data_IF_122776616081
#
_entry.id   IF_122776616081
#
_cell.length_a   1.000
_cell.length_b   1.000
_cell.length_c   1.000
_cell.angle_alpha   90.00
_cell.angle_beta   90.00
_cell.angle_gamma   90.00
#
_symmetry.space_group_name_H-M   'P 1'
#
loop_
_entity.id
_entity.type
_entity.pdbx_description
1 polymer ?
#
# COMPACT_ATOMS: atom_id res chain seq x y z
N UNK A 1 -5.17 16.71 -4.63
CA UNK A 1 -6.85 16.54 -4.73
C UNK A 1 -7.60 15.60 -3.25
N UNK A 2 -8.26 15.88 -3.01
CA UNK A 2 -8.82 15.09 -1.58
C UNK A 2 -9.71 14.19 -2.40
N UNK A 3 -10.12 12.90 -1.86
CA UNK A 3 -10.82 12.22 -1.84
C UNK A 3 -11.77 11.27 -0.81
N UNK A 4 -12.76 11.52 -0.83
CA UNK A 4 -13.56 10.44 0.64
C UNK A 4 -12.74 9.25 1.58
N UNK A 5 -13.07 9.29 2.50
CA UNK A 5 -12.87 7.87 3.59
C UNK A 5 -14.74 7.76 3.86
N UNK A 6 -14.78 6.77 3.60
CA UNK A 6 -15.90 6.03 4.32
C UNK A 6 -16.11 5.24 5.47
N UNK A 7 -16.89 5.13 6.60
CA UNK A 7 -16.47 4.30 7.44
C UNK A 7 -17.85 3.88 7.77
N UNK A 8 -18.52 3.20 7.19
CA UNK A 8 -19.56 2.10 7.25
C UNK A 8 -19.98 1.66 8.60
N UNK A 9 -19.20 1.37 9.08
CA UNK A 9 -19.65 0.86 10.52
C UNK A 9 -18.11 1.49 11.37
N UNK A 10 -18.33 1.34 12.65
CA UNK A 10 -17.22 1.41 13.60
C UNK A 10 -16.28 0.83 13.35
N UNK A 11 -14.59 1.06 13.03
CA UNK A 11 -13.60 0.44 12.81
C UNK A 11 -13.30 -0.47 11.47
N UNK A 12 -14.36 0.12 10.53
CA UNK A 12 -14.42 -0.42 9.20
C UNK A 12 -13.80 1.31 8.47
N UNK A 13 -12.92 0.82 6.81
CA UNK A 13 -12.63 2.43 6.54
C UNK A 13 -12.54 1.21 5.25
N UNK A 14 -12.79 2.30 4.23
CA UNK A 14 -13.11 1.85 2.75
C UNK A 14 -13.16 3.54 1.81
N UNK A 15 -12.34 3.05 0.59
CA UNK A 15 -12.21 4.19 -0.34
C UNK A 15 -12.07 3.56 -2.05
N UNK A 16 -13.21 4.34 -2.61
CA UNK A 16 -13.36 4.11 -4.00
C UNK A 16 -12.07 3.93 -4.39
N UNK A 17 -11.60 3.09 -5.64
CA UNK A 17 -10.76 3.09 -6.24
C UNK A 17 -10.66 4.19 -7.58
N UNK A 18 -11.39 4.42 -7.93
CA UNK A 18 -11.58 5.17 -8.95
C UNK A 18 -11.66 6.96 -8.48
N UNK A 19 -11.87 7.15 -7.49
CA UNK A 19 -11.40 8.50 -6.47
C UNK A 19 -10.11 8.47 -6.66
N UNK A 20 -9.06 7.88 -6.37
CA UNK A 20 -7.56 7.74 -6.91
C UNK A 20 -7.34 7.99 -8.39
N UNK A 21 -7.71 7.17 -8.94
CA UNK A 21 -7.75 7.44 -10.24
C UNK A 21 -7.64 9.13 -11.03
N UNK A 22 -8.75 9.37 -10.74
CA UNK A 22 -9.25 10.64 -10.85
C UNK A 22 -8.41 11.66 -9.94
N UNK A 23 -8.03 11.67 -9.67
CA UNK A 23 -7.32 12.40 -8.20
C UNK A 23 -5.54 12.31 -8.99
N UNK A 24 -5.24 11.24 -9.59
CA UNK A 24 -4.66 10.95 -9.97
C UNK A 24 -4.32 11.76 -11.32
N UNK A 25 -4.98 11.64 -12.22
CA UNK A 25 -5.42 12.27 -13.97
C UNK A 25 -5.22 13.65 -13.21
N UNK A 26 -6.22 14.38 -12.27
CA UNK A 26 -6.18 15.80 -12.30
C UNK A 26 -4.76 16.54 -12.31
N UNK A 27 -4.13 15.69 -10.63
CA UNK A 27 -2.53 15.86 -10.58
C UNK A 27 -1.75 15.77 -11.83
N UNK A 28 -1.44 14.83 -12.48
CA UNK A 28 -0.79 14.84 -13.49
C UNK A 28 -1.16 16.20 -14.32
N UNK A 29 -2.03 16.62 -15.05
CA UNK A 29 -1.95 17.57 -15.60
C UNK A 29 -2.02 18.88 -15.12
N UNK A 30 -2.08 18.89 -14.07
CA UNK A 30 -2.24 20.20 -13.42
C UNK A 30 -0.69 20.09 -13.04
N UNK A 31 0.06 19.42 -13.36
CA UNK A 31 1.68 19.17 -12.70
C UNK A 31 2.51 19.59 -13.97
N UNK A 32 2.03 19.10 -15.17
CA UNK A 32 2.47 19.36 -16.70
C UNK A 32 2.05 20.82 -17.03
N UNK A 33 0.52 21.10 -16.72
CA UNK A 33 0.21 22.71 -17.53
C UNK A 33 1.16 23.44 -16.67
N UNK A 34 1.31 23.15 -14.89
CA UNK A 34 2.42 24.23 -14.06
C UNK A 34 3.76 24.10 -14.49
N UNK A 35 4.28 23.48 -14.77
CA UNK A 35 6.04 22.96 -15.58
C UNK A 35 5.78 23.62 -16.98
N UNK A 36 5.35 23.53 -17.13
CA UNK A 36 5.38 23.73 -19.13
C UNK A 36 5.98 22.88 -19.78
N UNK A 37 6.64 21.30 -18.60
CA UNK A 37 7.10 20.35 -19.44
C UNK A 37 6.43 19.63 -20.74
N UNK A 38 7.30 19.84 -21.64
CA UNK A 38 6.66 19.24 -22.78
C UNK A 38 6.82 17.45 -22.16
N UNK A 39 5.56 17.00 -23.22
CA UNK A 39 4.79 15.77 -22.55
C UNK A 39 5.98 14.69 -22.90
N UNK A 40 7.02 14.82 -23.69
CA UNK A 40 7.76 13.96 -24.82
C UNK A 40 9.21 14.06 -23.77
N UNK A 41 9.23 14.66 -22.97
CA UNK A 41 10.58 14.58 -22.18
C UNK A 41 10.25 14.31 -20.85
N UNK A 42 8.67 14.05 -20.18
CA UNK A 42 8.14 12.56 -19.71
C UNK A 42 8.84 11.50 -20.04
N UNK A 43 9.82 10.84 -19.17
CA UNK A 43 10.53 9.58 -19.67
C UNK A 43 9.96 8.84 -19.12
N UNK A 44 9.61 8.81 -18.03
CA UNK A 44 8.93 7.82 -17.20
C UNK A 44 8.44 7.94 -15.54
N UNK A 45 7.33 7.97 -14.96
CA UNK A 45 6.94 7.59 -14.18
C UNK A 45 7.04 6.68 -13.22
N UNK A 46 6.76 6.73 -11.45
CA UNK A 46 6.24 5.36 -10.80
C UNK A 46 5.90 6.30 -9.93
N UNK A 47 4.59 5.02 -9.62
CA UNK A 47 3.58 5.67 -8.46
C UNK A 47 3.75 5.29 -6.92
N UNK A 48 3.97 6.30 -5.99
CA UNK A 48 3.91 5.40 -4.30
C UNK A 48 2.47 5.71 -4.14
N UNK A 49 2.05 4.64 -3.27
CA UNK A 49 0.82 5.05 -2.61
C UNK A 49 0.52 4.12 -1.46
N UNK A 50 -0.67 4.09 -1.01
CA UNK A 50 -0.76 3.47 0.32
C UNK A 50 -1.00 2.06 0.30
N UNK A 51 -0.06 1.39 1.35
CA UNK A 51 -0.26 0.04 1.24
C UNK A 51 -1.56 -1.06 1.52
N UNK A 52 -1.39 -2.45 1.38
CA UNK A 52 -2.26 -3.27 1.95
C UNK A 52 -3.88 -2.96 1.41
N UNK A 53 -4.15 -1.86 0.58
CA UNK A 53 -5.82 -1.97 0.32
C UNK A 53 -5.76 -2.74 -0.76
N UNK A 54 -7.65 -3.40 -0.44
CA UNK A 54 -8.13 -4.71 -1.63
C UNK A 54 -8.56 -4.00 -2.47
N UNK A 55 -8.60 -3.74 -4.08
CA UNK A 55 -9.10 -3.65 -4.82
C UNK A 55 -9.49 -4.85 -5.56
N UNK A 56 -10.30 -5.15 -5.78
CA UNK A 56 -11.16 -6.41 -6.57
C UNK A 56 -12.00 -6.29 -7.85
N UNK A 57 -11.60 -6.41 -8.98
CA UNK A 57 -11.84 -6.25 -10.65
C UNK A 57 -12.58 -7.63 -11.05
N UNK A 58 -13.43 -7.37 -11.83
CA UNK A 58 -14.13 -8.35 -12.62
C UNK A 58 -13.32 -8.23 -13.81
N UNK A 59 -13.66 -9.32 -14.63
CA UNK A 59 -12.88 -9.86 -16.19
C UNK A 59 -12.99 -8.65 -16.77
N UNK A 60 -13.27 -7.81 -17.10
CA UNK A 60 -13.35 -6.71 -17.31
C UNK A 60 -12.95 -5.71 -16.91
N UNK A 61 -12.34 -5.59 -15.99
CA UNK A 61 -11.24 -4.85 -15.22
C UNK A 61 -12.25 -3.83 -14.36
N UNK A 62 -13.82 -3.62 -14.23
CA UNK A 62 -14.30 -3.11 -13.94
C UNK A 62 -14.39 -3.31 -11.40
N UNK A 63 -14.27 -2.87 -10.97
CA UNK A 63 -14.14 -2.41 -9.66
C UNK A 63 -16.00 -2.94 -8.77
N UNK A 64 -15.30 -4.33 -8.18
CA UNK A 64 -16.44 -4.90 -7.69
C UNK A 64 -17.20 -4.53 -6.54
N UNK A 65 -16.42 -3.96 -5.49
CA UNK A 65 -16.33 -2.98 -4.39
C UNK A 65 -15.59 -1.93 -3.90
N UNK A 66 -16.22 -1.00 -2.95
CA UNK A 66 -15.11 -0.20 -2.20
C UNK A 66 -14.19 -0.77 -1.87
N UNK A 67 -12.28 -0.25 -1.80
CA UNK A 67 -11.50 -0.93 -1.15
C UNK A 67 -11.61 -0.98 -0.24
N UNK A 68 -10.85 -1.70 1.25
CA UNK A 68 -10.76 -1.97 1.78
C UNK A 68 -9.74 -1.54 2.04
N UNK A 69 -9.31 -0.64 2.84
CA UNK A 69 -7.84 -0.15 3.33
C UNK A 69 -7.30 -0.37 4.32
N UNK A 70 -5.71 0.41 4.65
CA UNK A 70 -5.06 -0.23 6.13
C UNK A 70 -5.40 -0.14 6.88
N UNK A 71 -6.05 0.84 7.46
CA UNK A 71 -6.80 0.97 8.69
C UNK A 71 -8.21 0.42 8.77
N UNK A 72 -8.02 -0.31 8.42
CA UNK A 72 -9.53 -1.13 8.87
C UNK A 72 -9.64 -2.35 9.17
N UNK A 73 -10.57 -2.75 10.42
CA UNK A 73 -10.24 -3.58 11.26
C UNK A 73 -11.01 -4.69 11.50
N UNK A 74 -11.75 -4.32 10.61
CA UNK A 74 -12.81 -5.60 10.11
C UNK A 74 -12.70 -7.68 10.44
N UNK A 75 -11.65 -7.50 9.96
CA UNK A 75 -11.30 -8.96 9.90
C UNK A 75 -10.14 -9.18 10.71
N UNK A 76 -10.73 -9.12 11.56
CA UNK A 76 -9.84 -9.83 12.92
C UNK A 76 -10.29 -11.38 13.62
N UNK A 77 -11.17 -12.16 12.77
CA UNK A 77 -11.66 -13.32 12.76
C UNK A 77 -10.88 -14.01 11.71
N UNK A 78 -10.41 -13.81 10.59
CA UNK A 78 -9.85 -13.95 9.52
C UNK A 78 -8.46 -14.26 10.03
N UNK A 79 -7.64 -13.39 10.53
CA UNK A 79 -6.67 -13.09 11.25
C UNK A 79 -6.62 -14.62 11.83
N UNK A 80 -7.36 -15.02 12.80
CA UNK A 80 -7.11 -16.02 13.74
C UNK A 80 -7.08 -17.43 12.58
N UNK A 81 -8.04 -17.46 11.82
CA UNK A 81 -8.20 -18.22 10.70
C UNK A 81 -6.97 -18.52 9.98
N UNK A 82 -6.16 -17.67 9.30
CA UNK A 82 -5.00 -17.78 9.05
C UNK A 82 -3.97 -18.41 10.01
N UNK A 83 -3.85 -18.24 11.30
CA UNK A 83 -2.91 -18.58 12.17
C UNK A 83 -3.28 -20.17 12.51
N UNK A 84 -4.74 -20.26 12.54
CA UNK A 84 -5.57 -21.60 12.85
C UNK A 84 -4.97 -22.44 11.51
N UNK A 85 -5.04 -22.15 10.37
CA UNK A 85 -4.97 -23.23 8.87
C UNK A 85 -3.30 -22.53 8.59
N UNK A 86 -2.68 -22.11 9.03
CA UNK A 86 -1.08 -21.92 8.41
C UNK A 86 -0.28 -22.11 9.33
N UNK A 87 -0.55 -21.45 11.06
CA UNK A 87 0.34 -21.58 11.88
C UNK A 87 1.00 -20.24 12.03
N UNK A 88 1.17 -19.57 13.03
CA UNK A 88 1.98 -18.14 13.57
C UNK A 88 2.82 -18.36 12.41
N UNK A 89 4.45 -19.07 13.44
CA UNK A 89 6.02 -19.21 12.98
C UNK A 89 5.82 -19.55 11.51
N UNK A 90 4.97 -20.47 10.80
CA UNK A 90 4.79 -20.81 9.51
C UNK A 90 4.93 -19.57 8.73
N UNK A 91 3.25 -19.02 9.07
CA UNK A 91 3.55 -17.48 8.18
C UNK A 91 4.60 -16.49 8.12
N UNK A 92 4.95 -16.47 9.48
CA UNK A 92 5.98 -15.35 9.58
C UNK A 92 7.08 -15.67 8.93
N UNK A 93 7.54 -16.80 8.80
CA UNK A 93 8.76 -17.51 7.93
C UNK A 93 8.55 -17.43 6.39
N UNK A 94 7.39 -17.17 5.95
CA UNK A 94 6.99 -16.79 4.54
C UNK A 94 6.68 -15.34 4.56
N UNK A 95 6.31 -14.80 4.79
CA UNK A 95 5.82 -13.45 4.62
C UNK A 95 6.38 -12.40 5.64
N UNK A 96 7.46 -12.71 6.24
CA UNK A 96 7.99 -12.29 7.27
C UNK A 96 6.94 -11.37 8.11
N UNK A 97 5.89 -11.85 8.55
CA UNK A 97 4.79 -10.89 9.32
C UNK A 97 3.46 -11.94 9.49
N UNK A 98 3.32 -11.73 10.99
CA UNK A 98 1.81 -12.47 11.15
C UNK A 98 0.79 -11.85 10.61
N UNK A 99 -0.17 -12.56 10.62
CA UNK A 99 -1.69 -11.87 10.09
C UNK A 99 -2.07 -10.94 10.84
N UNK A 100 -1.92 -9.94 10.31
CA UNK A 100 -3.09 -8.60 10.53
C UNK A 100 -3.76 -7.69 10.26
N UNK A 101 -4.77 -7.39 10.79
CA UNK A 101 -6.14 -6.80 10.03
C UNK A 101 -6.13 -5.71 9.08
N UNK A 102 -4.79 -5.06 9.22
CA UNK A 102 -4.49 -4.15 8.48
C UNK A 102 -4.15 -4.70 6.99
N UNK A 103 -3.42 -5.68 6.64
CA UNK A 103 -3.42 -6.46 5.25
C UNK A 103 -4.04 -7.58 4.87
N UNK A 104 -3.78 -7.12 3.34
CA UNK A 104 -4.47 -7.45 2.12
C UNK A 104 -5.01 -8.85 2.09
N UNK A 105 -4.61 -9.92 3.05
CA UNK A 105 -5.03 -11.77 2.88
C UNK A 105 -6.05 -12.00 3.57
N UNK A 106 -6.22 -11.00 4.86
CA UNK A 106 -7.19 -10.87 5.90
C UNK A 106 -8.80 -10.55 5.47
N UNK A 107 -8.39 -9.09 4.39
CA UNK A 107 -9.69 -8.98 3.91
C UNK A 107 -10.06 -9.64 2.69
N UNK A 108 -8.97 -10.50 2.02
CA UNK A 108 -9.21 -11.37 1.11
C UNK A 108 -10.53 -12.51 1.11
N UNK A 109 -10.04 -12.98 2.71
CA UNK A 109 -11.04 -14.26 3.38
C UNK A 109 -11.74 -13.12 3.76
N UNK A 110 -11.87 -11.94 4.56
CA UNK A 110 -12.87 -11.41 4.57
C UNK A 110 -14.37 -11.36 3.57
N UNK A 111 -13.83 -10.88 2.25
CA UNK A 111 -14.78 -10.60 1.27
C UNK A 111 -15.40 -12.37 0.55
N UNK A 112 -14.19 -13.28 0.93
CA UNK A 112 -14.90 -14.54 0.75
C UNK A 112 -15.72 -15.00 1.73
N UNK A 113 -15.45 -15.07 3.06
CA UNK A 113 -16.77 -15.60 4.13
C UNK A 113 -17.84 -14.60 4.11
N UNK A 114 -18.10 -13.49 3.87
CA UNK A 114 -18.88 -12.35 4.13
C UNK A 114 -19.73 -11.87 2.60
N UNK A 115 -19.15 -11.52 1.66
CA UNK A 115 -19.17 -11.29 0.42
C UNK A 115 -19.22 -12.40 -0.68
N UNK A 116 -19.47 -13.55 -0.54
CA UNK A 116 -19.63 -14.61 -1.34
C UNK A 116 -19.52 -14.53 -2.94
N UNK A 117 -20.59 -13.38 -3.54
CA UNK A 117 -20.95 -13.62 -4.60
C UNK A 117 -19.92 -11.88 -5.51
N UNK A 118 -19.76 -11.35 -4.47
CA UNK A 118 -18.34 -10.64 -4.74
C UNK A 118 -17.01 -11.01 -5.45
N UNK A 119 -16.64 -12.39 -4.21
CA UNK A 119 -15.80 -13.02 -4.70
C UNK A 119 -15.55 -13.94 -5.42
N UNK A 120 -17.03 -14.26 -5.79
CA UNK A 120 -16.94 -15.38 -7.18
C UNK A 120 -16.75 -14.58 -8.11
N UNK A 121 -17.09 -13.40 -8.46
CA UNK A 121 -16.76 -12.53 -10.00
C UNK A 121 -15.72 -11.78 -9.72
N UNK A 122 -14.82 -12.31 -8.67
CA UNK A 122 -13.58 -11.55 -8.45
C UNK A 122 -12.57 -12.54 -9.66
N UNK A 123 -11.44 -11.73 -10.38
CA UNK A 123 -10.68 -12.07 -11.56
C UNK A 123 -8.93 -11.34 -11.41
N UNK A 124 -9.03 -10.15 -10.57
CA UNK A 124 -8.13 -10.01 -10.63
C UNK A 124 -7.86 -9.02 -9.01
N UNK A 125 -6.97 -9.55 -8.50
CA UNK A 125 -6.24 -8.38 -7.17
C UNK A 125 -5.80 -7.20 -7.19
N UNK A 126 -5.55 -6.12 -7.05
CA UNK A 126 -4.76 -5.09 -6.74
C UNK A 126 -4.63 -4.68 -5.69
N UNK A 127 -3.15 -3.75 -5.37
CA UNK A 127 -3.20 -3.14 -4.25
C UNK A 127 -3.44 -1.60 -4.67
N UNK A 128 -3.72 -0.28 -3.99
CA UNK A 128 -4.16 0.83 -4.44
C UNK A 128 -3.33 1.56 -5.47
N UNK A 129 -1.92 1.58 -5.33
CA UNK A 129 -0.99 2.28 -6.36
C UNK A 129 -1.03 1.15 -7.77
N UNK A 130 -1.29 -0.34 -7.63
CA UNK A 130 -1.35 -1.10 -9.00
C UNK A 130 -2.57 -0.58 -9.75
N UNK A 131 -4.04 -0.49 -8.98
CA UNK A 131 -5.53 -0.17 -9.44
C UNK A 131 -4.65 1.15 -10.54
N UNK A 132 -4.23 2.00 -10.17
CA UNK A 132 -4.05 3.84 -10.38
C UNK A 132 -3.25 3.43 -11.59
N UNK A 133 -1.92 2.62 -12.15
CA UNK A 133 -0.96 2.01 -12.63
C UNK A 133 -1.99 1.33 -13.84
N UNK A 134 -2.80 0.38 -13.76
CA UNK A 134 -3.41 -0.59 -14.42
C UNK A 134 -4.32 0.29 -15.48
N UNK A 135 -4.92 1.20 -14.29
CA UNK A 135 -6.18 2.50 -15.03
C UNK A 135 -5.41 3.41 -16.34
N UNK A 136 -3.83 3.46 -15.96
CA UNK A 136 -3.11 4.83 -17.13
C UNK A 136 -2.31 3.55 -18.38
N UNK A 137 -2.15 2.28 -17.70
CA UNK A 137 -1.31 1.39 -18.93
C UNK A 137 -2.05 0.38 -19.30
N UNK A 138 -3.48 -0.40 -18.75
CA UNK A 138 -4.00 -1.19 -19.01
C UNK A 138 -3.18 -2.50 -18.68
N UNK A 139 -2.24 -2.00 -18.18
CA UNK A 139 -1.14 -3.94 -17.57
C UNK A 139 -1.36 -4.19 -15.95
N UNK A 140 -1.71 -5.61 -15.63
CA UNK A 140 -1.88 -6.02 -14.29
C UNK A 140 -0.51 -6.76 -14.08
N UNK A 141 0.09 -5.58 -13.02
CA UNK A 141 1.49 -6.12 -12.11
C UNK A 141 1.19 -5.20 -11.10
N UNK A 142 2.44 -6.25 -10.05
CA UNK A 142 2.60 -5.70 -8.69
C UNK A 142 3.73 -5.34 -8.71
N UNK A 143 4.21 -5.04 -7.89
CA UNK A 143 5.88 -5.13 -7.15
C UNK A 143 6.29 -5.24 -5.64
N UNK A 144 7.49 -6.01 -5.56
CA UNK A 144 7.75 -6.39 -4.19
C UNK A 144 7.32 -5.98 -3.19
N UNK A 145 7.32 -4.65 -2.87
CA UNK A 145 7.63 -3.48 -2.04
C UNK A 145 6.50 -3.75 -0.88
N UNK A 146 5.29 -3.65 -2.29
CA UNK A 146 3.97 -3.53 -1.57
C UNK A 146 3.55 -4.81 -1.83
N UNK A 147 3.50 -5.72 -2.55
CA UNK A 147 2.82 -7.06 -2.29
C UNK A 147 3.56 -7.66 -0.96
N UNK A 148 4.86 -7.70 -0.47
CA UNK A 148 4.74 -8.03 0.78
C UNK A 148 4.59 -7.74 1.58
N UNK A 149 3.30 -6.74 1.57
CA UNK A 149 1.96 -5.88 2.56
C UNK A 149 0.54 -6.66 2.28
N UNK A 150 0.43 -7.62 0.45
CA UNK A 150 -0.59 -8.26 1.03
C UNK A 150 -0.56 -9.59 1.87
N UNK A 151 0.67 -9.97 2.16
CA UNK A 151 0.77 -11.30 3.48
C UNK A 151 0.48 -12.40 2.00
N UNK A 152 0.90 -12.66 0.97
CA UNK A 152 0.65 -13.80 0.24
C UNK A 152 2.04 -13.96 -0.58
N UNK A 153 3.24 -12.87 -0.45
CA UNK A 153 5.09 -13.36 -1.18
C UNK A 153 5.42 -14.06 -0.25
N UNK A 154 5.88 -14.60 -0.66
CA UNK A 154 7.09 -15.49 -0.10
C UNK A 154 8.65 -14.10 0.05
N UNK A 155 8.29 -13.43 1.10
CA UNK A 155 9.44 -12.04 1.28
C UNK A 155 10.69 -12.88 0.82
N UNK A 156 11.26 -13.60 1.53
CA UNK A 156 12.37 -14.25 1.17
C UNK A 156 12.75 -14.48 -0.04
N UNK A 157 11.79 -15.08 -0.81
CA UNK A 157 12.34 -15.45 -2.33
C UNK A 157 11.62 -14.57 -3.42
N UNK A 158 10.99 -13.19 -2.81
CA UNK A 158 10.59 -12.02 -3.46
C UNK A 158 9.68 -12.54 -4.98
N UNK A 159 8.45 -13.72 -4.62
CA UNK A 159 7.33 -14.02 -5.50
C UNK A 159 6.13 -14.38 -4.63
N UNK A 160 5.20 -14.86 -5.15
CA UNK A 160 3.75 -15.74 -5.00
C UNK A 160 4.53 -16.63 -3.82
N UNK A 161 4.14 -17.04 -2.89
CA UNK A 161 4.03 -18.51 -2.03
C UNK A 161 2.65 -19.26 -2.40
N UNK A 162 3.36 -19.95 -3.31
CA UNK A 162 2.52 -21.18 -3.91
C UNK A 162 1.64 -22.27 -2.67
N UNK A 163 2.47 -22.34 -1.83
CA UNK A 163 2.56 -23.51 -0.71
C UNK A 163 1.36 -22.12 0.13
N UNK A 164 1.52 -20.97 0.86
CA UNK A 164 0.52 -20.29 1.32
C UNK A 164 -0.95 -20.55 0.95
N UNK A 165 -0.68 -19.94 -0.79
CA UNK A 165 -1.93 -19.86 -1.60
C UNK A 165 -2.77 -21.10 -1.20
N UNK A 166 -2.19 -22.48 -1.64
CA UNK A 166 -2.82 -23.50 -1.70
C UNK A 166 -3.29 -23.98 -0.40
N UNK A 167 -2.38 -23.77 1.14
CA UNK A 167 -2.61 -23.52 1.75
C UNK A 167 -4.41 -23.18 2.39
N UNK A 168 -4.45 -22.27 2.21
CA UNK A 168 -5.51 -21.07 2.04
C UNK A 168 -6.59 -21.24 0.70
N UNK A 169 -6.38 -22.15 -0.04
CA UNK A 169 -7.56 -22.35 -1.09
C UNK A 169 -7.98 -21.37 -2.10
N UNK A 170 -6.66 -20.03 -2.21
CA UNK A 170 -6.56 -18.88 -3.40
C UNK A 170 -5.90 -19.53 -4.27
N UNK A 171 -6.81 -18.72 -5.41
CA UNK A 171 -6.42 -19.21 -6.87
C UNK A 171 -5.44 -18.22 -7.28
N UNK A 172 -3.71 -18.68 -7.43
CA UNK A 172 -3.21 -17.96 -8.45
C UNK A 172 -3.06 -17.25 -9.33
N UNK A 173 -4.09 -17.09 -9.98
CA UNK A 173 -4.63 -16.34 -10.91
C UNK A 173 -5.21 -15.11 -10.63
N UNK A 174 -5.59 -15.31 -9.97
CA UNK A 174 -6.30 -13.67 -9.02
C UNK A 174 -5.05 -12.80 -8.84
N UNK A 175 -3.61 -13.36 -8.41
CA UNK A 175 -2.73 -12.28 -8.49
C UNK A 175 -2.07 -11.55 -9.82
N UNK A 176 -1.44 -10.56 -9.23
CA UNK A 176 -0.92 -10.12 -10.55
C UNK A 176 0.54 -10.10 -10.56
N UNK A 177 0.90 -10.10 -12.02
CA UNK A 177 2.87 -10.22 -11.91
C UNK A 177 3.67 -9.53 -10.71
N UNK A 178 4.43 -9.80 -9.87
CA UNK A 178 5.02 -9.46 -9.39
C UNK A 178 6.50 -8.97 -9.67
N UNK A 179 6.80 -7.39 -10.01
CA UNK A 179 8.18 -7.07 -10.40
C UNK A 179 8.82 -6.21 -9.39
N UNK A 180 10.13 -5.93 -9.63
CA UNK A 180 11.33 -4.78 -8.82
C UNK A 180 10.28 -3.12 -9.10
N UNK A 181 10.23 -2.67 -8.16
CA UNK A 181 10.25 -1.52 -7.56
C UNK A 181 10.51 -0.98 -8.64
N UNK A 182 11.62 -1.02 -9.59
CA UNK A 182 12.07 0.00 -10.88
C UNK A 182 11.77 -0.48 -12.09
N UNK A 183 11.49 -1.78 -11.74
CA UNK A 183 11.23 -2.37 -13.68
C UNK A 183 9.88 -1.88 -13.86
N UNK A 184 10.38 -2.04 -15.47
CA UNK A 184 9.34 -1.23 -16.42
C UNK A 184 8.04 -1.88 -16.66
N UNK A 185 6.80 -1.73 -15.86
CA UNK A 185 5.64 -2.74 -15.92
C UNK A 185 4.65 -2.54 -17.27
N UNK A 186 4.77 -1.10 -18.41
CA UNK A 186 4.40 -0.93 -19.57
C UNK A 186 4.42 0.41 -19.78
N UNK A 187 3.31 1.04 -20.29
CA UNK A 187 3.76 2.10 -21.05
C UNK A 187 2.13 2.95 -20.84
N UNK A 188 2.21 3.94 -20.59
CA UNK A 188 1.01 5.00 -20.73
C UNK A 188 -0.11 5.26 -22.09
N UNK A 189 -1.20 3.84 -21.83
CA UNK A 189 -1.78 4.17 -22.54
C UNK A 189 -2.56 4.85 -23.08
N UNK A 190 -3.54 4.81 -24.72
CA UNK A 190 -3.45 5.97 -25.36
C UNK A 190 -4.74 6.69 -24.71
N UNK A 191 -6.05 5.65 -23.80
CA UNK A 191 -6.97 6.60 -23.30
C UNK A 191 -6.31 7.26 -22.10
N UNK A 192 -5.25 7.14 -21.37
CA UNK A 192 -4.79 7.95 -20.55
C UNK A 192 -4.33 9.04 -21.22
N UNK A 193 -3.14 8.42 -22.01
CA UNK A 193 -2.83 9.89 -22.64
C UNK A 193 -3.60 10.66 -22.93
N UNK A 194 -4.53 10.99 -24.03
CA UNK A 194 -6.12 11.66 -24.18
C UNK A 194 -6.44 12.46 -23.06
N UNK A 195 -6.47 11.74 -21.47
CA UNK A 195 -6.57 12.20 -20.22
C UNK A 195 -5.73 12.85 -19.53
N UNK A 196 -4.52 12.76 -19.61
CA UNK A 196 -3.72 13.11 -19.19
C UNK A 196 -2.81 14.40 -19.51
N UNK A 197 -2.63 14.15 -21.05
CA UNK A 197 -1.40 14.71 -21.65
C UNK A 197 -0.07 14.35 -21.34
N UNK A 198 0.11 12.95 -21.26
CA UNK A 198 1.14 12.21 -21.17
C UNK A 198 1.71 11.59 -22.47
N UNK A 199 2.98 10.92 -23.03
CA UNK A 199 2.99 10.27 -24.14
C UNK A 199 2.95 9.30 -23.74
N UNK A 200 1.93 8.28 -24.87
CA UNK A 200 2.13 6.93 -25.17
C UNK A 200 3.83 6.17 -24.66
N UNK A 201 4.45 6.98 -25.24
CA UNK A 201 5.68 6.63 -25.01
C UNK A 201 6.35 6.86 -23.32
N UNK A 202 5.71 7.33 -22.86
CA UNK A 202 5.69 7.71 -21.22
C UNK A 202 5.91 6.03 -20.39
N UNK A 203 7.22 5.41 -19.91
CA UNK A 203 7.37 4.17 -19.26
C UNK A 203 6.76 4.62 -17.99
N UNK A 204 6.37 3.23 -17.75
CA UNK A 204 5.58 3.37 -16.50
C UNK A 204 6.43 1.96 -15.20
N UNK A 205 6.96 2.18 -14.58
CA UNK A 205 7.50 1.69 -13.32
C UNK A 205 6.54 0.67 -12.77
N UNK A 206 7.13 -0.02 -11.74
CA UNK A 206 6.37 -0.76 -10.27
C UNK A 206 6.20 0.13 -9.39
N UNK A 207 6.96 1.16 -8.77
CA UNK A 207 6.75 1.87 -8.16
C UNK A 207 6.88 1.61 -7.02
N UNK A 208 6.35 1.74 -5.70
CA UNK A 208 6.23 1.27 -4.29
C UNK A 208 5.59 1.76 -3.10
N UNK A 209 5.55 0.86 -2.60
CA UNK A 209 4.02 0.97 -1.53
C UNK A 209 4.99 2.27 -0.33
N UNK A 210 4.56 3.51 0.01
CA UNK A 210 4.70 4.52 0.69
C UNK A 210 5.89 4.69 1.20
N UNK A 211 5.71 3.96 2.52
CA UNK A 211 7.21 4.09 3.12
C UNK A 211 8.62 3.41 2.29
N UNK A 212 8.02 2.78 1.49
CA UNK A 212 9.41 2.08 0.70
C UNK A 212 9.86 3.46 -1.07
N UNK A 213 8.78 4.19 -0.88
CA UNK A 213 9.33 5.04 -1.90
C UNK A 213 9.66 6.21 -0.88
N UNK A 214 9.33 6.31 0.48
CA UNK A 214 10.09 7.58 1.17
C UNK A 214 11.19 7.25 1.51
N UNK A 215 11.68 6.36 1.65
CA UNK A 215 12.89 5.85 1.33
C UNK A 215 13.50 6.03 0.69
N UNK A 216 13.34 5.65 -0.69
CA UNK A 216 14.35 6.17 -1.60
C UNK A 216 14.16 7.49 -2.01
N UNK A 217 13.24 8.48 -1.63
CA UNK A 217 13.01 10.00 -1.72
C UNK A 217 13.90 10.30 -0.81
N UNK A 218 14.34 9.93 0.87
CA UNK A 218 15.04 10.46 1.58
C UNK A 218 16.37 10.08 1.57
N UNK A 219 16.57 9.04 0.75
CA UNK A 219 18.40 8.51 0.40
C UNK A 219 18.46 7.26 1.64
N UNK A 220 17.42 6.76 2.16
CA UNK A 220 17.79 5.71 3.07
C UNK A 220 17.70 4.26 2.18
N UNK A 221 18.61 4.24 1.40
CA UNK A 221 19.03 2.76 0.14
C UNK A 221 19.63 1.97 0.93
N UNK A 222 20.51 2.16 1.65
CA UNK A 222 22.15 0.92 1.81
C UNK A 222 21.89 1.04 3.17
N UNK A 223 21.98 -0.14 3.95
CA UNK A 223 22.51 -0.77 5.07
C UNK A 223 22.71 0.18 6.14
N UNK A 224 22.90 0.55 7.13
CA UNK A 224 22.57 1.01 8.61
C UNK A 224 21.89 2.74 8.43
N UNK A 225 20.89 2.80 7.12
CA UNK A 225 20.09 3.87 7.11
C UNK A 225 18.61 3.63 7.60
N UNK A 226 18.35 4.61 8.13
CA UNK A 226 16.73 4.39 8.67
C UNK A 226 16.60 5.91 8.50
N UNK A 227 15.08 5.95 8.80
CA UNK A 227 14.18 7.35 8.97
C UNK A 227 12.96 7.41 10.01
N UNK A 228 12.63 8.08 10.46
CA UNK A 228 11.71 8.35 11.34
C UNK A 228 9.99 9.33 11.26
N UNK A 229 9.19 8.84 10.45
CA UNK A 229 8.48 9.96 10.42
C UNK A 229 7.45 10.34 11.74
N UNK A 230 7.00 11.14 11.78
CA UNK A 230 6.13 11.19 13.07
C UNK A 230 4.61 12.16 12.81
N UNK A 231 3.68 11.37 12.16
CA UNK A 231 2.51 12.46 11.71
C UNK A 231 1.14 12.09 12.73
N UNK A 232 0.27 11.90 12.03
CA UNK A 232 -1.15 10.99 13.39
C UNK A 232 -0.08 9.77 13.42
N UNK A 233 0.29 9.05 13.03
CA UNK A 233 0.86 7.88 13.33
C UNK A 233 2.15 8.09 13.33
N UNK A 234 3.49 7.25 13.67
CA UNK A 234 4.50 7.07 13.99
C UNK A 234 5.07 6.15 13.35
N UNK A 235 6.20 6.01 12.33
CA UNK A 235 7.32 5.36 11.75
C UNK A 235 8.75 5.05 11.89
N UNK A 236 9.20 3.86 12.02
CA UNK A 236 10.40 4.02 12.28
C UNK A 236 11.06 2.82 11.36
N UNK A 237 11.73 3.25 10.35
CA UNK A 237 12.21 2.68 8.68
C UNK A 237 13.76 2.38 9.17
N UNK A 238 14.04 1.30 8.72
CA UNK A 238 15.58 1.04 8.68
C UNK A 238 15.72 -0.13 7.53
N UNK A 239 16.46 0.50 6.58
CA UNK A 239 17.25 -0.37 5.36
C UNK A 239 18.08 -1.68 5.61
N UNK A 240 17.52 -2.52 5.55
CA UNK A 240 19.01 -3.93 5.27
C UNK A 240 19.13 -4.32 4.21
N UNK A 241 20.28 -4.87 3.88
CA UNK A 241 20.95 -5.46 2.13
C UNK A 241 20.49 -7.23 2.82
N UNK A 242 20.51 -7.27 3.82
CA UNK A 242 20.21 -8.84 4.35
C UNK A 242 18.92 -8.75 4.73
N UNK A 243 18.31 -10.10 4.59
CA UNK A 243 16.89 -10.27 5.45
C UNK A 243 17.24 -10.14 6.57
N UNK A 244 16.04 -10.13 7.28
CA UNK A 244 16.05 -9.74 8.86
C UNK A 244 14.21 -9.83 9.54
N UNK A 245 14.28 -11.31 9.41
CA UNK A 245 12.76 -11.38 10.11
C UNK A 245 12.67 -11.39 11.70
N UNK A 246 12.20 -10.63 12.41
CA UNK A 246 11.66 -10.90 13.86
C UNK A 246 10.54 -12.40 13.91
N UNK A 247 11.22 -13.72 14.58
CA UNK A 247 10.81 -14.43 14.57
C UNK A 247 9.60 -14.80 15.38
N UNK A 248 9.10 -13.85 16.43
CA UNK A 248 8.28 -13.22 17.24
C UNK A 248 7.10 -12.53 16.62
N UNK A 249 7.08 -11.61 15.32
CA UNK A 249 6.38 -10.95 14.47
C UNK A 249 6.53 -9.33 15.27
N UNK A 250 7.11 -8.75 15.96
CA UNK A 250 7.14 -7.65 16.70
C UNK A 250 6.92 -6.51 15.83
N UNK A 251 7.84 -6.62 14.97
CA UNK A 251 8.16 -5.53 14.00
C UNK A 251 7.95 -6.48 12.59
N UNK A 252 7.79 -4.99 11.57
CA UNK A 252 7.58 -5.78 10.34
C UNK A 252 8.86 -5.95 9.35
N UNK A 253 8.67 -6.88 8.68
CA UNK A 253 9.80 -6.75 7.54
C UNK A 253 8.85 -6.98 6.05
N UNK A 254 9.56 -6.65 5.12
CA UNK A 254 9.09 -6.33 3.78
C UNK A 254 10.43 -5.90 2.51
N UNK A 255 9.95 -6.42 1.71
CA UNK A 255 10.99 -5.92 0.62
C UNK A 255 11.06 -4.32 0.49
N UNK A 256 12.20 -3.56 0.20
CA UNK A 256 12.62 -2.25 -0.38
C UNK A 256 12.59 -2.10 -1.78
N UNK A 257 12.72 -0.97 -2.16
CA UNK A 257 11.75 0.07 -3.28
C UNK A 257 13.68 -0.41 -4.10
N UNK A 258 14.68 -0.71 -3.55
CA UNK A 258 15.96 -1.20 -3.80
C UNK A 258 15.83 -2.62 -3.83
N UNK A 259 15.99 -3.01 -5.66
CA UNK A 259 16.02 -4.67 -6.26
C UNK A 259 17.14 -5.22 -4.86
N UNK A 260 16.76 -6.11 -4.26
CA UNK A 260 17.45 -7.49 -3.48
C UNK A 260 17.66 -7.20 -2.53
N UNK A 261 17.36 -5.82 -2.09
CA UNK A 261 17.09 -5.85 -0.60
C UNK A 261 15.68 -5.75 0.02
N UNK A 262 15.50 -5.30 1.60
CA UNK A 262 14.43 -5.68 2.64
C UNK A 262 14.67 -4.29 3.32
N UNK A 263 13.65 -4.02 3.89
CA UNK A 263 13.35 -3.05 4.91
C UNK A 263 12.74 -3.48 6.59
N UNK A 264 13.29 -3.26 7.52
CA UNK A 264 12.73 -3.82 9.19
C UNK A 264 11.78 -1.58 9.40
N UNK A 265 10.48 -2.53 10.30
CA UNK A 265 9.64 -1.24 10.34
C UNK A 265 9.11 -0.97 11.34
N UNK A 266 9.02 -0.58 12.84
CA UNK A 266 7.80 -0.69 13.75
C UNK A 266 7.05 0.54 13.31
N UNK A 267 5.83 0.45 13.55
CA UNK A 267 4.40 1.37 13.03
C UNK A 267 3.83 1.55 14.44
N UNK A 268 3.37 2.86 14.79
CA UNK A 268 3.00 3.06 16.01
C UNK A 268 1.42 4.04 15.12
N UNK A 269 0.04 3.28 15.66
CA UNK A 269 -1.17 3.90 14.85
C UNK A 269 -1.28 5.65 15.69
N UNK A 270 -0.74 6.09 16.70
CA UNK A 270 -0.85 7.08 17.06
C UNK A 270 0.41 7.77 17.66
N UNK A 271 0.57 8.29 16.94
CA UNK A 271 2.16 9.74 17.24
C UNK A 271 1.67 10.76 18.02
N UNK A 272 1.91 11.84 16.43
CA UNK A 272 1.33 13.53 16.79
C UNK A 272 0.15 13.24 17.05
N UNK A 273 -0.93 12.42 16.87
CA UNK A 273 -2.37 12.45 17.48
C UNK A 273 -2.18 12.18 18.50
N UNK A 274 -1.42 11.24 19.37
CA UNK A 274 -1.62 11.21 20.91
C UNK A 274 -0.98 12.36 21.48
N UNK A 275 -0.19 13.13 21.08
CA UNK A 275 0.50 14.64 21.61
C UNK A 275 -0.64 15.60 21.17
N UNK A 276 -1.38 15.85 20.17
CA UNK A 276 -2.48 16.55 19.79
C UNK A 276 -3.29 16.35 21.04
N UNK A 277 -3.91 15.22 20.89
CA UNK A 277 -4.66 14.73 22.37
C UNK A 277 -5.02 14.89 23.81
N UNK A 278 -3.32 15.19 24.20
CA UNK A 278 -3.09 15.61 25.08
C UNK A 278 -3.14 16.99 25.28
N UNK A 279 -2.05 17.15 24.41
CA UNK A 279 -2.46 18.87 24.33
C UNK A 279 -3.41 19.81 24.50
N UNK A 280 -4.66 19.10 23.55
CA UNK A 280 -5.96 19.56 23.32
C UNK A 280 -6.68 18.84 24.97
N UNK A 281 -6.51 18.80 25.47
CA UNK A 281 -7.45 17.82 26.62
C UNK A 281 -7.03 18.02 27.95
N UNK A 282 -5.52 18.07 27.98
CA UNK A 282 -4.95 18.40 29.52
C UNK A 282 -4.01 19.35 29.71
N UNK A 283 -3.88 20.25 28.47
CA UNK A 283 -2.41 21.49 28.43
C UNK A 283 -3.30 22.72 28.39
N UNK A 284 -4.88 23.42 28.90
CA UNK A 284 -5.37 24.47 28.80
C UNK A 284 -4.49 25.41 29.03
N UNK A 285 -4.12 25.79 30.01
CA UNK A 285 -2.99 26.76 29.98
C UNK A 285 -2.15 27.09 29.40
N UNK A 286 -0.95 25.70 28.81
CA UNK A 286 0.06 26.45 27.71
C UNK A 286 -0.92 27.28 26.80
N UNK A 287 -2.09 26.24 26.22
CA UNK A 287 -2.77 26.67 25.22
C UNK A 287 -3.10 28.31 24.99
N UNK A 288 -3.58 28.70 26.58
CA UNK A 288 -4.38 30.22 26.52
C UNK A 288 -2.83 31.42 26.94
N UNK A 289 -1.82 30.64 27.13
CA UNK A 289 -0.82 31.32 27.45
C UNK A 289 0.18 31.35 25.83
N UNK A 290 -0.07 30.30 24.80
CA UNK A 290 0.33 30.36 23.57
C UNK A 290 -0.63 31.85 22.88
N UNK A 291 -1.68 31.24 22.98
CA UNK A 291 -2.82 32.55 22.49
C UNK A 291 -2.48 33.64 22.89
N UNK A 292 -2.09 33.84 23.88
CA UNK A 292 -1.69 35.48 24.79
C UNK A 292 -0.73 36.25 23.53
N UNK A 293 0.21 34.89 23.67
CA UNK A 293 1.82 35.21 22.71
C UNK A 293 1.33 35.34 21.05
N UNK A 294 0.01 35.01 20.46
CA UNK A 294 0.56 34.88 19.17
C UNK A 294 0.96 33.19 18.79
N UNK A 295 1.90 32.13 19.58
CA UNK A 295 2.22 31.41 19.47
C UNK A 295 1.05 30.10 19.11
N UNK A 296 1.76 28.68 18.23
CA UNK A 296 1.01 27.91 18.05
C UNK A 296 1.60 26.90 19.53
N UNK A 297 0.29 26.24 20.12
CA UNK A 297 0.92 25.83 21.74
C UNK A 297 1.12 24.40 20.82
#
# INVERSE_FOLDING_TARGET
VEYPLYQPHNGWAEQKPEDWYHAAVDTIRSVLTKSGVDKKDVVSMGISGQMHGLVMLDEAGNVLRPSIIWCDQRTAAECDQIHEIVGRDQLISITANPALTGFTLSKLLWVRNHEPEVYAKCRHILLPKDYVRYMLTGDFATEVSDASGMQMLDVPNRCWSEKLLNMLNIDPSLLAKVYESCEVTGHISKAAAELTGLSEDTLVVGGAGDNAAAAVGTGVVEDGRAFTTIGTSGVVFAHTDKLAIDPKGRVHTFCCAVPGAWHVMGVTQAAGLSLKWFRDNFCMAEKEAAALMGEDP
#
